data_IF_318692512571
#
_entry.id   IF_318692512571
#
_cell.length_a   1.000
_cell.length_b   1.000
_cell.length_c   1.000
_cell.angle_alpha   90.00
_cell.angle_beta   90.00
_cell.angle_gamma   90.00
#
_symmetry.space_group_name_H-M   'P 1'
#
loop_
_entity.id
_entity.type
_entity.pdbx_description
1 polymer ?
#
# COMPACT_ATOMS: atom_id res chain seq x y z
N UNK A 1 -0.06 16.99 7.63
CA UNK A 1 -0.05 16.03 8.65
C UNK A 1 0.08 15.27 7.95
N UNK A 2 0.82 15.12 8.67
CA UNK A 2 1.82 13.46 8.46
C UNK A 2 1.04 12.39 9.53
N UNK A 3 0.48 11.50 8.54
CA UNK A 3 -0.07 9.94 9.29
C UNK A 3 1.15 9.04 9.53
N UNK A 4 1.84 9.13 10.84
CA UNK A 4 2.25 8.56 11.93
C UNK A 4 1.41 7.17 11.75
N UNK A 5 1.78 6.27 11.54
CA UNK A 5 1.28 5.12 11.69
C UNK A 5 1.87 4.66 12.72
N UNK A 6 0.32 4.93 13.82
CA UNK A 6 1.04 4.52 15.46
C UNK A 6 1.71 3.26 15.66
N UNK A 7 2.55 3.39 16.55
CA UNK A 7 3.38 1.66 16.81
C UNK A 7 2.42 0.51 16.87
N UNK A 8 1.27 0.75 17.06
CA UNK A 8 0.68 -0.36 17.39
C UNK A 8 0.35 -1.32 16.22
N UNK A 9 -0.20 -0.63 15.06
CA UNK A 9 -0.24 -1.43 13.74
C UNK A 9 1.18 -1.52 13.17
N UNK A 10 2.12 -1.67 13.29
CA UNK A 10 3.22 -2.42 13.01
C UNK A 10 3.56 -3.53 13.88
N UNK A 11 3.21 -3.69 15.54
CA UNK A 11 3.53 -4.50 15.95
C UNK A 11 1.94 -5.69 15.40
N UNK A 12 1.15 -5.50 15.17
CA UNK A 12 -0.02 -6.17 15.16
C UNK A 12 0.49 -7.00 13.46
N UNK A 13 0.87 -6.12 12.59
CA UNK A 13 1.21 -6.86 11.06
C UNK A 13 2.60 -7.69 11.65
N UNK A 14 3.37 -7.76 12.78
CA UNK A 14 4.75 -9.11 12.98
C UNK A 14 3.82 -10.05 13.18
N UNK A 15 2.91 -10.05 13.99
CA UNK A 15 1.69 -11.14 14.58
C UNK A 15 0.74 -11.56 13.56
N UNK A 16 0.77 -11.17 12.50
CA UNK A 16 -0.03 -11.48 11.26
C UNK A 16 0.39 -12.65 10.59
N UNK A 17 0.04 -13.92 10.67
CA UNK A 17 -0.02 -14.79 9.54
C UNK A 17 0.97 -14.40 8.32
N UNK A 18 2.17 -14.97 7.61
CA UNK A 18 2.36 -14.76 6.33
C UNK A 18 1.47 -14.67 5.23
N UNK A 19 -0.08 -14.99 5.63
CA UNK A 19 -0.77 -15.18 4.68
C UNK A 19 -1.57 -14.10 4.46
N UNK A 20 -2.14 -13.63 6.06
CA UNK A 20 -2.32 -12.19 6.32
C UNK A 20 -1.77 -11.18 6.03
N UNK A 21 -0.52 -11.18 6.31
CA UNK A 21 1.02 -10.22 5.48
C UNK A 21 0.36 -10.03 4.39
N UNK A 22 0.72 -10.91 3.17
CA UNK A 22 0.46 -11.11 2.22
C UNK A 22 -1.19 -10.35 1.65
N UNK A 23 -2.08 -10.33 2.13
CA UNK A 23 -3.24 -10.03 1.98
C UNK A 23 -3.14 -8.33 2.20
N UNK A 24 -2.70 -8.14 3.22
CA UNK A 24 -2.26 -6.60 3.69
C UNK A 24 -2.08 -6.05 2.66
N UNK A 25 -0.48 -6.21 2.29
CA UNK A 25 0.56 -5.81 0.90
C UNK A 25 -0.70 -5.98 -0.42
N UNK A 26 -0.89 -6.92 -0.42
CA UNK A 26 -2.19 -7.01 -1.82
C UNK A 26 -3.57 -5.68 -1.54
N UNK A 27 -3.91 -5.29 -0.57
CA UNK A 27 -5.25 -4.70 -0.75
C UNK A 27 -4.40 -3.22 -0.12
N UNK A 28 -3.65 -2.48 0.22
CA UNK A 28 -3.10 -1.47 0.15
C UNK A 28 -2.22 -1.15 -0.91
N UNK A 29 -1.68 -2.59 -1.92
CA UNK A 29 -1.31 -1.64 -3.22
C UNK A 29 -2.52 -1.40 -4.12
N UNK A 30 -3.55 -2.20 -4.08
CA UNK A 30 -5.15 -2.03 -4.82
C UNK A 30 -5.53 -0.91 -4.90
N UNK A 31 -5.18 -0.07 -3.46
CA UNK A 31 -5.83 1.14 -2.77
C UNK A 31 -5.56 2.42 -3.69
N UNK A 32 -4.14 2.18 -4.33
CA UNK A 32 -3.40 2.80 -5.10
C UNK A 32 -3.98 2.84 -6.54
N UNK A 33 -4.90 1.79 -6.82
CA UNK A 33 -5.57 1.74 -8.30
C UNK A 33 -7.36 2.05 -8.07
N UNK A 34 -7.52 2.48 -6.66
CA UNK A 34 -8.99 3.12 -6.62
C UNK A 34 -8.59 4.39 -6.33
N UNK A 35 -7.42 4.77 -5.91
CA UNK A 35 -7.10 6.33 -5.76
C UNK A 35 -7.80 7.02 -7.15
N UNK A 36 -8.27 8.38 -7.62
CA UNK A 36 -7.87 9.11 -8.64
C UNK A 36 -6.98 9.71 -8.65
N UNK A 37 -6.71 10.37 -10.09
CA UNK A 37 -6.04 11.17 -10.89
C UNK A 37 -5.22 12.32 -9.66
N UNK A 38 -6.60 12.99 -9.20
CA UNK A 38 -6.18 14.06 -8.43
C UNK A 38 -5.43 13.65 -6.74
N UNK A 39 -6.14 12.73 -6.57
CA UNK A 39 -5.61 11.99 -5.31
C UNK A 39 -4.12 11.69 -5.33
N UNK A 40 -3.56 10.94 -6.28
CA UNK A 40 -3.06 10.71 -6.62
C UNK A 40 -1.96 11.66 -6.68
N UNK A 41 -1.52 12.75 -7.46
CA UNK A 41 -0.92 13.98 -7.45
C UNK A 41 -0.86 14.89 -6.41
N UNK A 42 -1.51 14.45 -5.24
CA UNK A 42 -2.10 15.40 -4.20
C UNK A 42 -0.76 14.26 -3.60
N UNK A 43 -0.68 13.30 -3.55
CA UNK A 43 0.47 12.37 -3.15
C UNK A 43 1.66 12.29 -3.66
N UNK A 44 2.07 13.29 -4.48
CA UNK A 44 3.32 13.08 -5.60
C UNK A 44 3.58 11.96 -6.92
N UNK A 45 2.61 11.22 -6.66
CA UNK A 45 2.21 9.99 -7.92
C UNK A 45 1.16 9.48 -9.12
N UNK A 46 2.25 9.76 -10.11
CA UNK A 46 1.49 10.05 -11.55
C UNK A 46 0.51 8.68 -11.86
N UNK A 47 -0.47 8.35 -12.38
CA UNK A 47 -1.23 6.88 -13.02
C UNK A 47 -0.23 5.76 -13.30
N UNK A 48 0.37 6.31 -13.98
CA UNK A 48 1.29 5.45 -14.55
C UNK A 48 2.30 4.95 -13.70
N UNK A 49 2.63 5.53 -12.81
CA UNK A 49 3.82 4.84 -11.47
C UNK A 49 2.58 3.96 -10.56
N UNK A 50 1.47 4.51 -10.36
CA UNK A 50 0.46 4.04 -9.29
C UNK A 50 0.31 2.51 -9.56
N UNK A 51 0.24 2.86 -10.96
CA UNK A 51 -0.57 1.38 -11.98
C UNK A 51 0.87 0.14 -11.90
N UNK A 52 2.25 0.85 -12.24
CA UNK A 52 3.69 0.05 -12.13
C UNK A 52 3.89 -0.22 -10.80
N UNK A 53 3.50 0.12 -9.93
CA UNK A 53 3.46 -0.05 -8.21
C UNK A 53 2.59 -1.12 -7.53
N UNK A 54 1.24 -0.65 -8.27
CA UNK A 54 0.35 -2.14 -8.48
C UNK A 54 0.40 -3.25 -9.43
N UNK A 55 0.89 -3.58 -10.12
CA UNK A 55 1.19 -4.25 -10.75
C UNK A 55 2.83 -4.81 -10.36
N UNK A 56 3.38 -4.43 -9.29
CA UNK A 56 4.82 -5.09 -9.47
C UNK A 56 4.30 -6.62 -8.06
N UNK A 57 5.11 -7.75 -8.39
CA UNK A 57 4.83 -8.19 -7.66
C UNK A 57 5.04 -8.84 -6.26
N UNK A 58 3.77 -8.66 -5.54
CA UNK A 58 4.22 -8.70 -3.96
C UNK A 58 4.73 -9.50 -3.24
N UNK A 59 5.36 -10.09 -3.80
CA UNK A 59 6.30 -11.27 -2.73
C UNK A 59 7.66 -10.98 -3.49
N UNK A 60 8.30 -10.29 -4.24
CA UNK A 60 9.98 -10.09 -4.15
C UNK A 60 9.70 -8.64 -3.77
N UNK A 61 10.86 -8.78 -2.86
CA UNK A 61 10.90 -7.49 -1.62
C UNK A 61 12.61 -7.12 -2.64
#
# INVERSE_FOLDING_TARGET
>A
MLRTVRPEQADALKEMSRWALYRHRWTSRRTLLDLTDDQLRDIGLDFQQARAEAMKPFWRT
#
